data_IF_998188237115
#
_entry.id   IF_998188237115
#
_cell.length_a   1.000
_cell.length_b   1.000
_cell.length_c   1.000
_cell.angle_alpha   90.00
_cell.angle_beta   90.00
_cell.angle_gamma   90.00
#
_symmetry.space_group_name_H-M   'P 1'
#
loop_
_entity.id
_entity.type
_entity.pdbx_description
1 polymer ?
#
# COMPACT_ATOMS: atom_id res chain seq x y z
N UNK A 1 34.90 -15.68 18.66
CA UNK A 1 34.70 -16.22 17.38
C UNK A 1 35.69 -16.52 16.29
N UNK A 2 36.67 -16.07 15.80
CA UNK A 2 38.30 -15.80 15.00
C UNK A 2 38.99 -16.93 15.58
N UNK A 3 39.37 -17.59 16.62
CA UNK A 3 39.89 -18.86 17.31
C UNK A 3 38.69 -20.01 16.45
N UNK A 4 37.58 -20.22 16.51
CA UNK A 4 36.66 -20.65 16.05
C UNK A 4 36.64 -21.21 14.52
N UNK A 5 37.45 -20.20 13.95
CA UNK A 5 37.22 -20.47 12.37
C UNK A 5 38.63 -20.39 11.73
N UNK A 6 39.79 -20.00 12.43
CA UNK A 6 41.40 -20.22 11.98
C UNK A 6 41.78 -21.04 13.02
N UNK A 7 41.93 -22.72 12.11
CA UNK A 7 42.45 -23.44 12.54
C UNK A 7 44.13 -23.33 12.54
N UNK A 8 44.99 -23.40 13.48
CA UNK A 8 46.41 -23.52 13.77
C UNK A 8 47.27 -22.28 13.94
N UNK A 9 46.32 -21.28 14.14
CA UNK A 9 46.80 -20.25 14.68
C UNK A 9 47.86 -20.19 15.99
N UNK A 10 48.97 -19.67 15.88
CA UNK A 10 50.15 -19.78 16.70
C UNK A 10 50.28 -18.56 17.47
N UNK A 11 49.76 -17.27 16.89
CA UNK A 11 50.15 -16.14 17.48
C UNK A 11 48.97 -15.55 17.04
N UNK A 12 49.00 -14.38 18.38
CA UNK A 12 48.02 -12.74 17.93
C UNK A 12 48.12 -12.66 16.79
N UNK A 13 49.27 -12.39 16.06
CA UNK A 13 49.72 -11.72 14.55
C UNK A 13 49.15 -12.33 13.45
N UNK A 14 49.11 -14.28 13.90
CA UNK A 14 48.15 -15.09 13.01
C UNK A 14 46.56 -14.84 12.98
N UNK A 15 45.93 -14.77 14.22
CA UNK A 15 44.93 -13.99 14.46
C UNK A 15 44.42 -12.60 13.76
N UNK A 16 45.34 -11.66 13.39
CA UNK A 16 44.68 -10.65 13.16
C UNK A 16 44.90 -10.81 11.04
N UNK A 17 45.40 -11.63 10.98
CA UNK A 17 46.32 -11.75 9.25
C UNK A 17 44.77 -12.29 8.54
N UNK A 18 44.54 -12.01 7.96
CA UNK A 18 42.91 -12.75 7.12
C UNK A 18 43.27 -12.34 5.26
N UNK A 19 43.25 -13.22 5.02
CA UNK A 19 43.75 -13.25 2.81
C UNK A 19 45.14 -13.00 2.38
N UNK A 20 46.00 -12.41 3.53
CA UNK A 20 47.79 -12.54 3.74
C UNK A 20 47.71 -10.88 4.08
N UNK A 21 46.22 -10.28 4.58
CA UNK A 21 46.74 -9.10 4.53
C UNK A 21 46.57 -9.20 6.18
N UNK A 22 47.21 -7.83 7.28
CA UNK A 22 47.42 -7.73 8.37
C UNK A 22 46.34 -6.85 9.29
N UNK A 23 45.34 -7.08 9.51
CA UNK A 23 44.49 -6.10 9.89
C UNK A 23 44.66 -5.42 11.53
N UNK A 24 44.30 -4.19 11.10
CA UNK A 24 44.99 -3.37 12.71
C UNK A 24 44.18 -3.67 13.99
N UNK A 25 43.08 -4.09 13.89
CA UNK A 25 41.97 -4.43 15.20
C UNK A 25 41.72 -6.05 14.82
N UNK A 26 41.59 -6.61 15.93
CA UNK A 26 40.30 -8.18 15.77
C UNK A 26 39.09 -7.61 15.31
N UNK A 27 38.80 -6.79 15.78
CA UNK A 27 37.38 -6.52 15.16
C UNK A 27 37.01 -6.20 13.45
N UNK A 28 38.24 -5.92 12.99
CA UNK A 28 38.48 -5.27 11.58
C UNK A 28 38.80 -7.27 11.06
N UNK A 29 39.73 -7.74 11.79
CA UNK A 29 40.06 -9.08 11.12
C UNK A 29 38.43 -9.91 11.36
N UNK A 30 37.64 -9.56 12.15
CA UNK A 30 36.29 -10.34 12.34
C UNK A 30 35.40 -10.25 11.14
N UNK A 31 35.30 -8.44 10.85
CA UNK A 31 34.73 -8.20 9.41
C UNK A 31 34.97 -8.71 8.47
N UNK A 32 36.20 -9.04 7.96
CA UNK A 32 37.41 -9.11 7.32
C UNK A 32 36.97 -11.09 6.70
N UNK A 33 36.37 -11.65 8.00
CA UNK A 33 36.09 -13.14 8.28
C UNK A 33 34.21 -13.23 7.87
N UNK A 34 33.87 -12.09 7.49
CA UNK A 34 32.38 -12.38 7.66
C UNK A 34 32.28 -12.54 9.23
N UNK A 35 32.35 -12.43 10.00
CA UNK A 35 31.57 -12.50 11.67
C UNK A 35 30.89 -11.69 12.30
N UNK A 36 31.18 -10.49 11.97
CA UNK A 36 31.07 -9.18 12.04
C UNK A 36 30.04 -9.08 11.12
N UNK A 37 29.07 -8.59 11.23
CA UNK A 37 27.50 -8.26 10.00
C UNK A 37 28.45 -6.44 10.50
N UNK A 38 28.51 -5.57 9.72
CA UNK A 38 28.73 -4.23 9.44
C UNK A 38 27.40 -3.51 9.27
N UNK A 39 26.95 -2.33 9.01
CA UNK A 39 25.62 -1.47 8.46
C UNK A 39 25.62 -1.62 6.75
N UNK A 40 26.82 -1.79 6.38
CA UNK A 40 26.82 -2.28 4.94
C UNK A 40 25.56 -2.96 4.27
N UNK A 41 25.14 -3.95 4.35
CA UNK A 41 23.95 -4.53 4.32
C UNK A 41 22.85 -3.53 4.62
N UNK A 42 22.40 -2.62 5.22
CA UNK A 42 21.69 -1.84 5.41
C UNK A 42 21.58 -0.59 4.66
N UNK A 43 23.10 0.27 4.02
CA UNK A 43 23.32 0.97 3.21
C UNK A 43 23.14 0.64 1.47
N UNK A 44 23.39 -0.61 1.65
CA UNK A 44 23.27 -1.63 -0.09
C UNK A 44 21.65 -1.86 -0.32
N UNK A 45 21.14 -2.15 1.02
CA UNK A 45 19.71 -2.23 1.07
C UNK A 45 18.55 -0.61 0.53
N UNK A 46 19.33 0.37 0.88
CA UNK A 46 18.59 1.64 0.60
C UNK A 46 19.21 2.61 -0.58
N UNK A 47 20.54 2.15 -1.18
CA UNK A 47 21.34 2.37 -2.32
C UNK A 47 20.14 1.87 -3.49
N UNK A 48 20.27 0.68 -3.38
CA UNK A 48 19.40 0.01 -4.13
C UNK A 48 17.90 0.29 -4.19
N UNK A 49 17.34 0.17 -3.29
CA UNK A 49 15.75 1.19 -3.10
C UNK A 49 15.65 2.35 -3.74
N UNK A 50 16.90 3.02 -3.62
CA UNK A 50 16.55 4.32 -3.72
C UNK A 50 16.64 4.74 -5.66
N UNK A 51 17.46 3.30 -6.32
CA UNK A 51 16.92 3.51 -7.74
C UNK A 51 15.52 3.66 -8.23
N UNK A 52 14.46 3.13 -7.61
CA UNK A 52 13.19 2.37 -7.99
C UNK A 52 11.55 2.98 -7.43
N UNK A 53 12.16 3.02 -5.90
CA UNK A 53 11.45 3.71 -4.67
C UNK A 53 11.00 4.83 -4.62
N UNK A 54 9.74 5.03 -4.14
CA UNK A 54 9.46 6.61 -3.98
C UNK A 54 10.34 7.42 -2.48
N UNK A 55 10.67 8.19 -2.24
CA UNK A 55 11.15 8.73 -0.86
C UNK A 55 10.18 8.39 0.02
N UNK A 56 9.73 8.23 0.23
CA UNK A 56 8.13 8.04 1.07
C UNK A 56 8.37 5.96 1.21
N UNK A 57 8.60 5.00 0.32
CA UNK A 57 8.69 4.16 0.32
C UNK A 57 10.22 3.88 1.22
N UNK A 58 10.96 4.87 0.75
CA UNK A 58 12.44 4.66 1.18
C UNK A 58 12.18 4.86 2.83
N UNK A 59 11.82 5.55 3.58
CA UNK A 59 11.36 6.15 5.09
C UNK A 59 10.52 5.29 5.54
N UNK A 60 9.79 4.14 4.90
CA UNK A 60 9.62 2.95 5.57
C UNK A 60 10.43 2.09 5.63
N UNK A 61 11.16 1.57 4.71
CA UNK A 61 12.23 0.81 4.79
C UNK A 61 13.38 1.51 5.91
N UNK A 62 14.03 2.58 5.87
CA UNK A 62 14.74 2.65 6.98
C UNK A 62 14.07 2.52 8.11
N UNK A 63 12.85 3.25 8.42
CA UNK A 63 12.02 2.93 9.77
C UNK A 63 11.76 0.92 10.15
N UNK A 64 11.85 0.32 9.04
CA UNK A 64 11.54 -1.33 8.87
C UNK A 64 13.34 -1.54 9.34
N UNK A 65 14.48 -0.91 9.08
CA UNK A 65 15.63 -1.39 9.34
C UNK A 65 16.13 -1.27 10.73
N UNK A 66 15.53 0.09 11.14
CA UNK A 66 15.40 0.61 12.63
C UNK A 66 15.23 -0.32 13.52
N UNK A 67 13.83 -1.26 12.80
CA UNK A 67 12.97 -1.82 13.65
C UNK A 67 13.32 -3.19 13.99
N UNK A 68 14.18 -3.60 12.74
CA UNK A 68 14.32 -5.53 12.73
C UNK A 68 15.89 -5.13 12.61
N UNK A 69 16.31 -4.63 11.75
CA UNK A 69 17.84 -4.47 11.67
C UNK A 69 18.66 -3.86 12.57
N UNK A 70 19.86 -5.25 13.02
CA UNK A 70 20.77 -4.87 14.61
C UNK A 70 21.74 -3.87 13.39
N UNK A 71 21.20 -2.31 13.67
CA UNK A 71 22.16 -1.40 12.98
C UNK A 71 23.06 -0.66 14.04
N UNK A 72 24.18 -0.70 13.76
CA UNK A 72 25.01 -0.09 14.92
C UNK A 72 25.07 1.33 14.99
N UNK A 73 25.04 1.90 13.58
CA UNK A 73 24.92 3.80 13.79
C UNK A 73 24.03 4.35 12.45
N UNK A 74 22.52 4.06 13.66
CA UNK A 74 21.54 4.77 12.77
C UNK A 74 21.62 6.17 12.27
N UNK A 75 22.24 7.22 13.07
CA UNK A 75 22.50 8.24 12.70
C UNK A 75 23.69 8.77 11.37
N UNK A 76 24.85 8.00 11.44
CA UNK A 76 25.45 7.76 10.07
C UNK A 76 24.95 7.09 8.92
N UNK A 77 23.67 6.13 9.08
CA UNK A 77 22.66 5.87 7.97
C UNK A 77 21.37 6.61 7.45
N UNK A 78 21.36 7.51 8.58
CA UNK A 78 20.11 8.63 8.17
C UNK A 78 21.15 9.98 7.23
N UNK A 79 22.21 10.08 7.88
CA UNK A 79 23.30 10.85 7.03
C UNK A 79 23.35 10.36 5.24
N UNK A 80 24.00 9.37 5.18
CA UNK A 80 24.36 9.03 3.94
C UNK A 80 23.49 9.34 3.05
N UNK A 81 21.95 8.68 3.78
CA UNK A 81 20.97 8.40 2.75
C UNK A 81 19.90 9.82 2.89
N UNK A 82 19.94 10.59 3.64
CA UNK A 82 18.85 11.68 3.52
C UNK A 82 18.33 12.43 2.30
N UNK A 83 19.63 12.87 1.09
CA UNK A 83 18.77 13.27 0.18
C UNK A 83 18.46 12.66 -0.47
N UNK A 84 18.13 10.87 -0.49
CA UNK A 84 16.91 10.50 -1.40
C UNK A 84 15.71 10.18 -0.31
N UNK A 85 16.16 10.25 0.94
CA UNK A 85 15.37 10.13 2.24
C UNK A 85 13.89 11.28 2.11
N UNK A 86 14.60 12.62 1.36
CA UNK A 86 14.01 13.86 1.66
C UNK A 86 13.89 14.32 0.43
N UNK A 87 13.77 13.84 -0.40
CA UNK A 87 13.93 14.81 -1.57
C UNK A 87 12.60 14.90 -2.06
N UNK A 88 11.50 13.97 -1.87
CA UNK A 88 10.11 14.72 -2.40
C UNK A 88 9.54 15.94 -1.32
N UNK A 89 10.07 16.20 -0.09
CA UNK A 89 10.04 17.19 0.50
C UNK A 89 10.74 18.27 0.72
N UNK A 90 12.66 17.98 -0.09
CA UNK A 90 13.17 19.45 -1.05
C UNK A 90 12.26 19.85 -1.84
N UNK A 91 12.14 18.94 -2.75
CA UNK A 91 11.59 19.80 -3.75
C UNK A 91 10.44 20.50 -3.31
N UNK A 92 9.53 20.10 -2.44
CA UNK A 92 8.13 20.83 -2.17
C UNK A 92 8.37 22.06 -1.09
N UNK A 93 9.69 22.06 -0.40
CA UNK A 93 9.95 22.83 0.65
C UNK A 93 11.17 24.08 0.57
N UNK A 94 11.97 22.98 0.99
CA UNK A 94 13.45 23.77 0.47
C UNK A 94 14.44 22.42 1.29
N UNK A 95 15.86 22.99 0.86
CA UNK A 95 16.99 22.30 1.19
C UNK A 95 17.26 21.60 2.86
N UNK A 96 16.65 23.06 3.66
CA UNK A 96 16.66 23.59 5.09
C UNK A 96 15.49 22.59 5.89
N UNK A 97 14.60 22.54 5.08
CA UNK A 97 13.61 22.20 5.63
C UNK A 97 12.87 20.88 5.32
N UNK A 98 13.45 20.41 4.67
CA UNK A 98 13.14 18.90 3.61
C UNK A 98 13.16 17.94 4.66
N UNK A 99 14.84 17.99 5.23
CA UNK A 99 15.05 16.62 6.08
C UNK A 99 14.24 16.73 7.17
N UNK A 100 13.55 17.79 7.95
CA UNK A 100 12.87 18.40 9.02
C UNK A 100 11.33 17.62 8.93
N UNK A 101 10.86 17.43 7.70
CA UNK A 101 9.50 17.22 7.37
C UNK A 101 9.84 15.29 7.17
N UNK A 102 11.16 14.84 6.73
CA UNK A 102 11.23 13.63 6.51
C UNK A 102 11.67 13.06 8.14
N UNK A 103 12.40 13.55 8.55
CA UNK A 103 12.51 12.99 9.67
C UNK A 103 11.16 12.32 10.78
N UNK A 104 10.45 13.44 10.84
CA UNK A 104 9.11 13.90 11.40
C UNK A 104 7.91 12.43 11.03
N UNK A 105 8.03 12.22 9.29
CA UNK A 105 7.71 11.34 8.56
C UNK A 105 8.10 9.75 9.32
N UNK A 106 9.55 9.84 9.76
CA UNK A 106 10.06 8.57 10.43
C UNK A 106 10.20 8.42 11.39
N UNK A 107 9.31 9.62 12.36
CA UNK A 107 9.05 9.49 13.88
C UNK A 107 7.66 8.41 13.91
N UNK A 108 6.35 8.74 12.50
CA UNK A 108 5.60 8.58 12.68
C UNK A 108 5.34 6.57 12.33
N UNK A 109 6.52 6.40 11.69
CA UNK A 109 6.79 5.13 11.11
C UNK A 109 7.23 4.42 12.20
N UNK A 110 8.30 4.89 12.95
CA UNK A 110 8.78 4.02 14.25
C UNK A 110 8.16 3.88 14.84
N UNK A 111 6.67 4.27 15.06
CA UNK A 111 5.59 4.55 16.36
C UNK A 111 5.35 2.74 16.51
N UNK A 112 5.57 2.19 15.03
CA UNK A 112 4.96 1.12 14.95
C UNK A 112 5.91 0.01 15.81
N UNK A 113 6.92 0.25 15.53
CA UNK A 113 8.14 -0.49 16.22
C UNK A 113 8.77 -0.11 17.68
N UNK A 114 7.79 0.57 18.22
CA UNK A 114 7.93 1.11 19.56
C UNK A 114 9.56 1.99 19.62
N UNK A 115 9.90 2.48 18.36
CA UNK A 115 11.06 3.29 18.94
C UNK A 115 10.68 4.93 18.61
N UNK A 116 11.57 5.51 18.44
CA UNK A 116 11.54 6.52 18.23
C UNK A 116 12.74 7.78 18.20
N UNK A 117 12.90 9.23 17.30
CA UNK A 117 14.08 9.99 16.69
C UNK A 117 14.75 9.66 18.08
N UNK A 118 14.74 9.91 19.37
CA UNK A 118 15.55 10.36 20.45
C UNK A 118 16.07 8.89 20.56
N UNK A 119 15.22 7.72 20.70
CA UNK A 119 15.80 6.42 20.77
C UNK A 119 16.89 5.91 20.01
N UNK A 120 17.20 6.86 18.78
CA UNK A 120 17.67 5.92 17.68
C UNK A 120 18.85 7.20 17.69
N UNK A 121 19.11 8.24 18.49
CA UNK A 121 19.96 9.45 19.01
C UNK A 121 19.75 10.25 17.55
N UNK A 122 18.75 10.29 16.48
CA UNK A 122 18.07 11.28 15.14
C UNK A 122 18.05 12.60 15.99
N UNK A 123 17.71 13.26 15.63
CA UNK A 123 17.78 14.97 15.37
C UNK A 123 16.18 14.52 15.72
N UNK A 124 15.80 15.34 16.83
CA UNK A 124 14.24 15.11 17.77
C UNK A 124 13.88 16.50 16.89
N UNK A 125 12.64 16.46 16.22
CA UNK A 125 12.44 17.52 15.31
C UNK A 125 10.72 17.92 16.20
N UNK A 126 10.82 19.36 16.26
CA UNK A 126 9.54 19.86 17.34
C UNK A 126 8.61 20.39 16.59
N UNK A 127 8.35 19.75 15.75
CA UNK A 127 6.99 20.42 14.66
C UNK A 127 5.62 20.06 15.36
N UNK A 128 5.26 20.67 15.51
CA UNK A 128 3.85 20.58 15.83
C UNK A 128 2.94 19.32 14.92
N UNK A 129 2.62 18.27 15.80
CA UNK A 129 2.12 17.03 14.80
C UNK A 129 1.11 17.52 14.11
N UNK A 130 0.22 18.74 14.14
CA UNK A 130 -0.71 19.04 13.43
C UNK A 130 0.51 19.81 11.86
N UNK A 131 1.75 19.95 11.99
CA UNK A 131 2.24 19.72 11.00
C UNK A 131 2.50 18.51 9.94
N UNK A 132 2.81 17.61 10.62
CA UNK A 132 3.11 15.84 10.47
C UNK A 132 1.87 15.70 9.56
N UNK A 133 0.53 15.75 10.34
CA UNK A 133 -0.55 15.73 9.48
C UNK A 133 -1.22 16.56 8.50
N UNK A 134 -1.14 18.03 8.38
CA UNK A 134 -0.99 18.86 7.56
C UNK A 134 0.02 19.50 6.40
N UNK A 135 1.46 19.03 6.62
CA UNK A 135 2.49 19.18 5.69
C UNK A 135 2.13 18.16 4.35
N UNK A 136 0.91 18.04 3.68
CA UNK A 136 1.42 17.92 2.90
C UNK A 136 0.43 18.48 1.35
N UNK A 137 -0.38 19.10 2.01
CA UNK A 137 -1.78 19.72 0.99
C UNK A 137 -1.53 21.35 1.26
N UNK A 138 -0.89 21.97 0.28
CA UNK A 138 -0.89 23.51 0.50
C UNK A 138 -2.32 23.85 -0.44
N UNK A 139 -2.96 24.74 0.42
CA UNK A 139 -4.47 24.84 0.74
C UNK A 139 -4.56 25.53 -1.05
N UNK A 140 -3.34 26.72 -1.57
CA UNK A 140 -3.45 27.40 -2.67
C UNK A 140 -3.18 26.17 -3.81
N UNK A 141 -2.18 25.29 -3.28
CA UNK A 141 -2.13 24.33 -4.84
C UNK A 141 -3.59 23.04 -5.00
N UNK A 142 -3.85 23.19 -4.15
CA UNK A 142 -5.19 21.81 -3.95
C UNK A 142 -6.20 22.74 -4.28
N UNK A 143 -6.55 24.20 -4.58
CA UNK A 143 -7.43 24.86 -4.63
C UNK A 143 -7.15 25.05 -6.30
N UNK A 144 -6.04 25.18 -6.70
CA UNK A 144 -5.49 25.13 -7.82
C UNK A 144 -6.10 23.99 -8.76
N UNK A 145 -5.73 22.52 -8.39
CA UNK A 145 -5.48 21.44 -8.74
C UNK A 145 -7.32 20.94 -8.91
N UNK A 146 -8.06 21.74 -7.66
CA UNK A 146 -9.56 21.47 -7.94
C UNK A 146 -10.15 22.00 -9.22
N UNK A 147 -9.82 23.48 -8.60
CA UNK A 147 -10.30 24.45 -10.12
C UNK A 147 -9.43 23.41 -11.49
N UNK A 148 -8.46 23.63 -12.11
CA UNK A 148 -8.41 22.36 -13.40
C UNK A 148 -9.20 21.51 -13.19
N UNK A 149 -9.44 20.49 -12.55
CA UNK A 149 -9.79 19.04 -11.92
C UNK A 149 -11.46 19.30 -12.19
N UNK A 150 -12.01 20.19 -11.98
CA UNK A 150 -13.47 20.36 -12.07
C UNK A 150 -13.81 20.72 -13.43
N UNK A 151 -12.65 21.42 -14.48
CA UNK A 151 -13.31 21.57 -15.50
C UNK A 151 -13.40 20.56 -16.42
N UNK A 152 -12.41 19.75 -16.31
CA UNK A 152 -12.18 18.59 -17.18
C UNK A 152 -13.39 17.44 -16.79
N UNK A 153 -13.75 17.76 -15.68
CA UNK A 153 -15.36 16.39 -14.93
C UNK A 153 -16.35 16.41 -16.55
N UNK A 154 -16.54 14.87 -16.61
CA UNK A 154 -18.01 14.60 -17.07
C UNK A 154 -19.46 15.45 -16.71
N UNK A 155 -20.36 15.42 -17.45
CA UNK A 155 -21.71 15.63 -16.67
C UNK A 155 -22.05 14.77 -15.52
N UNK A 156 -21.71 13.46 -15.52
CA UNK A 156 -22.06 12.24 -14.94
C UNK A 156 -21.18 12.91 -13.70
N UNK A 157 -19.82 13.04 -13.61
CA UNK A 157 -19.16 13.11 -12.65
C UNK A 157 -18.87 14.50 -11.95
N UNK A 158 -19.67 15.38 -12.55
CA UNK A 158 -19.99 16.95 -12.31
C UNK A 158 -20.35 16.69 -11.15
N UNK A 159 -22.48 15.92 -11.55
CA UNK A 159 -22.87 15.86 -10.46
C UNK A 159 -22.86 15.27 -9.35
N UNK A 160 -21.73 13.87 -9.62
CA UNK A 160 -21.43 13.11 -8.34
C UNK A 160 -20.91 14.13 -7.46
N UNK A 161 -20.07 14.84 -7.78
CA UNK A 161 -18.87 16.01 -6.84
C UNK A 161 -19.86 17.03 -6.48
N UNK A 162 -20.99 17.64 -7.26
CA UNK A 162 -21.75 18.80 -6.71
C UNK A 162 -22.70 18.06 -5.55
N UNK A 163 -23.18 17.20 -6.04
CA UNK A 163 -24.01 16.18 -4.60
C UNK A 163 -23.13 16.10 -3.46
N UNK A 164 -22.01 15.65 -3.34
CA UNK A 164 -20.99 15.37 -2.51
C UNK A 164 -20.67 16.68 -1.46
N UNK A 165 -20.40 17.78 -2.18
CA UNK A 165 -20.38 19.16 -1.63
C UNK A 165 -21.01 19.34 -1.46
N UNK A 166 -22.39 19.46 -1.31
CA UNK A 166 -23.68 19.89 -0.97
C UNK A 166 -24.08 19.19 0.52
N UNK A 167 -23.15 17.97 0.15
CA UNK A 167 -23.65 16.80 1.41
C UNK A 167 -22.60 17.09 2.53
N UNK A 168 -21.57 17.39 2.10
CA UNK A 168 -20.40 18.38 3.22
C UNK A 168 -20.82 19.59 3.76
N UNK A 169 -21.09 20.53 2.78
CA UNK A 169 -21.07 21.69 2.72
C UNK A 169 -22.37 22.36 3.75
N UNK A 170 -23.58 21.84 2.80
CA UNK A 170 -24.82 22.44 3.20
C UNK A 170 -25.48 21.85 3.94
N UNK A 171 -25.59 20.94 4.24
CA UNK A 171 -25.84 19.71 5.56
C UNK A 171 -27.11 19.64 6.12
N UNK A 172 -27.99 20.00 5.07
CA UNK A 172 -29.50 20.07 5.60
C UNK A 172 -29.84 18.91 6.29
N UNK A 173 -30.81 18.80 7.43
CA UNK A 173 -31.20 17.72 8.55
C UNK A 173 -31.43 16.25 7.32
N UNK A 174 -32.19 16.18 6.04
CA UNK A 174 -33.11 15.09 5.47
C UNK A 174 -31.48 14.75 4.52
N UNK A 175 -30.26 15.36 4.38
CA UNK A 175 -29.59 14.98 3.21
C UNK A 175 -28.84 13.77 3.72
N UNK A 176 -28.59 12.98 2.56
CA UNK A 176 -27.89 11.85 3.04
C UNK A 176 -26.55 11.64 3.28
N UNK A 177 -25.69 10.78 3.89
CA UNK A 177 -24.55 10.54 4.75
C UNK A 177 -23.93 9.72 4.21
N UNK A 178 -24.29 8.36 3.53
CA UNK A 178 -23.92 7.29 3.07
C UNK A 178 -23.89 7.33 1.26
N UNK A 179 -23.20 7.27 1.05
CA UNK A 179 -22.88 7.24 -0.68
C UNK A 179 -22.02 5.80 -1.36
N UNK A 180 -22.80 5.49 -2.29
CA UNK A 180 -22.11 4.22 -2.85
C UNK A 180 -22.11 4.65 -4.63
N UNK A 181 -20.53 5.12 -5.08
CA UNK A 181 -20.43 5.62 -6.49
C UNK A 181 -19.99 4.20 -7.09
N UNK A 182 -21.33 3.45 -7.91
CA UNK A 182 -20.94 2.33 -8.52
C UNK A 182 -20.48 3.17 -10.12
N UNK A 183 -19.27 2.37 -10.87
CA UNK A 183 -18.88 2.33 -11.42
C UNK A 183 -17.94 1.78 -12.28
N UNK A 184 -18.20 1.24 -13.83
CA UNK A 184 -17.40 0.41 -14.24
C UNK A 184 -15.49 0.40 -14.56
N UNK A 185 -14.91 -0.24 -14.59
CA UNK A 185 -13.25 0.35 -15.21
C UNK A 185 -13.30 0.83 -15.99
N UNK A 186 -12.47 2.42 -16.00
CA UNK A 186 -12.66 3.14 -16.84
C UNK A 186 -13.78 4.46 -17.02
N UNK A 187 -14.59 4.70 -16.03
CA UNK A 187 -15.79 5.95 -15.86
C UNK A 187 -15.07 7.03 -15.14
N UNK A 188 -13.90 6.71 -14.57
CA UNK A 188 -12.81 8.05 -14.06
C UNK A 188 -13.09 7.91 -12.09
N UNK A 189 -14.08 7.13 -11.69
CA UNK A 189 -14.06 6.87 -10.38
C UNK A 189 -13.07 7.70 -9.43
N UNK A 190 -11.70 7.12 -9.50
CA UNK A 190 -10.75 7.39 -9.49
C UNK A 190 -10.82 9.30 -9.52
N UNK A 191 -11.08 9.83 -10.79
CA UNK A 191 -10.78 11.09 -11.03
C UNK A 191 -11.58 11.94 -10.30
N UNK A 192 -13.05 11.27 -10.23
CA UNK A 192 -13.57 11.80 -8.83
C UNK A 192 -13.20 12.23 -7.78
N UNK A 193 -12.71 10.70 -7.09
CA UNK A 193 -12.18 11.17 -5.85
C UNK A 193 -11.19 11.93 -5.87
N UNK A 194 -10.12 12.31 -6.46
CA UNK A 194 -9.32 13.28 -6.36
C UNK A 194 -10.27 14.73 -6.76
N UNK A 195 -10.71 15.01 -7.19
CA UNK A 195 -11.68 16.34 -7.39
C UNK A 195 -12.10 16.28 -5.86
N UNK A 196 -13.21 15.70 -5.55
CA UNK A 196 -13.44 15.80 -4.44
C UNK A 196 -12.29 15.68 -2.88
N UNK A 197 -11.38 15.35 -2.81
CA UNK A 197 -10.13 15.62 -1.77
C UNK A 197 -9.55 16.76 -2.22
N UNK A 198 -9.38 17.55 -3.59
CA UNK A 198 -8.58 18.41 -3.70
C UNK A 198 -9.50 19.52 -3.43
N UNK A 199 -10.79 19.97 -3.68
CA UNK A 199 -11.94 20.55 -3.33
C UNK A 199 -11.86 21.19 -2.29
N UNK A 200 -12.39 19.88 -0.90
CA UNK A 200 -12.09 19.86 0.12
C UNK A 200 -11.15 20.56 1.19
N UNK A 201 -9.65 19.85 0.60
CA UNK A 201 -8.30 20.76 0.86
C UNK A 201 -7.84 21.87 0.36
N UNK A 202 -8.75 22.11 -0.20
CA UNK A 202 -8.44 23.84 -0.96
C UNK A 202 -9.27 24.40 -0.37
N UNK A 203 -10.24 23.89 0.75
CA UNK A 203 -10.98 24.64 1.09
C UNK A 203 -10.13 24.37 2.94
N UNK A 204 -9.41 24.52 3.09
CA UNK A 204 -8.75 24.16 4.34
C UNK A 204 -9.42 23.04 5.56
N UNK A 205 -10.29 22.12 4.51
CA UNK A 205 -11.25 21.19 5.46
C UNK A 205 -10.14 19.43 5.23
N UNK A 206 -10.35 19.09 6.38
CA UNK A 206 -9.65 17.59 6.78
C UNK A 206 -10.53 16.21 5.70
N UNK A 207 -9.87 15.41 5.10
CA UNK A 207 -10.62 14.59 4.21
C UNK A 207 -9.74 13.36 3.97
N UNK A 208 -10.58 12.20 4.13
CA UNK A 208 -9.61 10.89 4.72
C UNK A 208 -9.75 9.95 3.15
N UNK A 209 -8.68 9.89 2.34
CA UNK A 209 -8.80 8.70 1.26
C UNK A 209 -8.79 7.37 2.01
N UNK A 210 -9.18 6.46 1.84
CA UNK A 210 -8.99 5.09 2.38
C UNK A 210 -9.37 4.30 1.06
N UNK A 211 -8.49 3.08 0.85
CA UNK A 211 -9.03 1.81 -0.31
C UNK A 211 -8.66 0.65 0.95
N UNK A 212 -9.49 -0.30 0.30
CA UNK A 212 -9.50 -1.94 0.16
C UNK A 212 -8.17 -2.93 0.74
N UNK A 213 -7.16 -2.32 -0.31
CA UNK A 213 -6.52 -2.64 -0.58
C UNK A 213 -4.92 -2.10 -0.76
N UNK A 214 -3.82 -2.23 -0.52
CA UNK A 214 -2.87 -1.59 -0.39
C UNK A 214 -2.33 -0.85 -1.87
N UNK A 215 -2.59 -2.00 -2.80
CA UNK A 215 -2.17 -1.39 -4.45
C UNK A 215 -3.45 0.20 -4.59
N UNK A 216 -4.80 -0.59 -4.37
CA UNK A 216 -5.23 0.56 -4.86
C UNK A 216 -5.54 1.99 -3.95
N UNK A 217 -4.80 2.17 -2.45
CA UNK A 217 -4.25 2.73 -1.49
C UNK A 217 -3.31 3.83 -2.05
N UNK A 218 -2.54 3.63 -2.90
CA UNK A 218 -1.60 4.26 -3.56
C UNK A 218 -2.28 4.82 -4.91
N UNK A 219 -2.86 5.04 -5.22
CA UNK A 219 -3.43 5.92 -6.12
C UNK A 219 -4.72 6.65 -6.09
N UNK A 220 -4.63 6.88 -4.51
CA UNK A 220 -5.51 8.00 -4.14
C UNK A 220 -4.45 8.95 -3.25
N UNK A 221 -4.52 9.78 -3.79
CA UNK A 221 -3.79 10.98 -3.22
C UNK A 221 -3.98 11.17 -1.18
N UNK A 222 -2.46 11.19 -0.58
CA UNK A 222 -2.37 10.78 0.83
C UNK A 222 -3.08 9.90 1.61
N UNK A 223 -3.72 8.68 0.10
CA UNK A 223 -4.50 7.47 0.39
C UNK A 223 -3.46 6.47 1.24
N UNK A 224 -4.41 5.28 2.40
CA UNK A 224 -4.02 4.28 3.09
C UNK A 224 -4.78 3.35 3.04
N UNK A 225 -4.57 2.12 3.45
CA UNK A 225 -5.47 1.21 3.60
C UNK A 225 -6.59 1.58 4.91
N UNK A 226 -7.62 0.66 3.98
CA UNK A 226 -8.79 1.07 5.43
C UNK A 226 -8.62 0.36 6.81
N UNK A 227 -7.73 -0.80 7.01
CA UNK A 227 -7.16 -1.49 7.97
C UNK A 227 -6.31 0.03 8.79
N UNK A 228 -5.43 0.47 8.28
CA UNK A 228 -4.23 0.99 8.75
C UNK A 228 -4.88 2.58 9.50
N UNK A 229 -5.95 2.85 8.74
CA UNK A 229 -6.29 4.12 9.36
C UNK A 229 -7.18 3.62 10.32
N UNK A 230 -8.43 3.10 10.07
CA UNK A 230 -9.37 2.66 11.37
C UNK A 230 -8.47 2.09 12.12
N UNK A 231 -7.43 1.28 12.46
CA UNK A 231 -7.42 0.29 13.23
C UNK A 231 -8.17 -1.12 13.12
N UNK A 232 -8.77 -1.65 11.92
CA UNK A 232 -9.71 -2.61 11.76
C UNK A 232 -8.50 -3.91 12.18
N UNK A 233 -9.64 -4.95 13.14
CA UNK A 233 -8.64 -6.09 13.30
C UNK A 233 -8.45 -6.56 11.98
N UNK A 234 -7.46 -7.84 12.05
CA UNK A 234 -7.27 -8.97 10.75
C UNK A 234 -8.40 -9.45 11.33
N UNK A 235 -8.69 -10.26 12.09
CA UNK A 235 -10.27 -10.94 12.18
C UNK A 235 -11.41 -10.80 12.57
N UNK A 236 -12.68 -10.50 11.86
CA UNK A 236 -13.28 -9.77 11.97
C UNK A 236 -15.04 -10.59 12.00
N UNK A 237 -15.45 -10.70 12.91
CA UNK A 237 -16.64 -10.84 13.42
C UNK A 237 -17.95 -10.07 13.60
N UNK A 238 -19.36 -10.31 13.45
CA UNK A 238 -20.34 -9.38 13.43
C UNK A 238 -19.99 -8.34 15.05
N UNK A 239 -19.14 -8.53 15.59
CA UNK A 239 -19.21 -7.65 17.43
C UNK A 239 -17.89 -7.22 17.31
N UNK A 240 -17.08 -7.64 15.87
CA UNK A 240 -15.71 -6.60 16.18
C UNK A 240 -15.40 -5.06 16.11
N UNK A 241 -14.86 -4.65 17.04
CA UNK A 241 -14.89 -2.97 17.25
C UNK A 241 -13.04 -2.32 16.52
N UNK A 242 -13.31 -1.36 16.03
CA UNK A 242 -11.55 -0.88 15.49
C UNK A 242 -11.05 -0.95 16.69
N UNK A 243 -9.45 -1.16 16.83
CA UNK A 243 -8.27 -0.93 17.96
C UNK A 243 -8.13 0.34 18.11
N UNK A 244 -8.87 1.73 17.84
CA UNK A 244 -8.37 3.01 18.07
C UNK A 244 -8.94 3.80 19.12
N UNK A 245 -8.14 3.97 19.92
CA UNK A 245 -8.31 4.58 21.29
C UNK A 245 -9.20 5.95 21.29
N UNK A 246 -9.88 6.10 21.58
CA UNK A 246 -10.61 8.14 21.91
C UNK A 246 -8.92 8.84 22.93
N UNK A 247 -9.32 10.20 22.18
CA UNK A 247 -7.97 10.79 22.54
C UNK A 247 -6.63 11.36 21.91
N UNK A 248 -6.99 10.15 21.18
CA UNK A 248 -5.49 10.29 20.42
C UNK A 248 -5.29 11.07 18.88
N UNK A 249 -4.67 11.12 18.44
CA UNK A 249 -4.82 12.30 17.38
C UNK A 249 -5.35 11.92 15.89
N UNK A 250 -5.48 10.54 15.62
CA UNK A 250 -5.90 9.77 14.58
C UNK A 250 -7.52 10.07 15.31
N UNK A 251 -7.89 9.67 16.16
CA UNK A 251 -9.63 9.70 16.97
C UNK A 251 -9.91 11.54 16.26
N UNK A 252 -8.78 12.22 16.74
CA UNK A 252 -9.17 14.01 16.32
C UNK A 252 -9.17 14.02 15.08
N UNK A 253 -8.77 13.37 14.15
CA UNK A 253 -8.50 13.58 12.89
C UNK A 253 -9.51 12.94 12.14
N UNK A 254 -9.96 12.39 12.46
CA UNK A 254 -11.52 11.24 12.04
C UNK A 254 -12.99 12.22 12.31
N UNK A 255 -12.69 13.02 13.97
CA UNK A 255 -13.70 13.60 14.42
C UNK A 255 -13.35 15.02 13.42
N UNK A 256 -12.60 15.49 13.04
CA UNK A 256 -12.50 16.52 12.00
C UNK A 256 -12.64 16.43 10.42
N UNK A 257 -12.29 15.39 10.14
CA UNK A 257 -12.74 15.26 8.70
C UNK A 257 -14.43 15.42 8.06
N UNK A 258 -14.11 16.06 7.19
CA UNK A 258 -15.62 15.95 6.74
C UNK A 258 -16.35 14.76 5.58
N UNK A 259 -15.21 14.56 4.80
CA UNK A 259 -15.25 13.48 4.18
C UNK A 259 -14.56 12.38 4.03
N UNK A 260 -15.51 11.31 4.35
CA UNK A 260 -14.29 9.39 3.97
C UNK A 260 -14.68 9.01 3.02
N UNK A 261 -13.84 9.07 2.02
CA UNK A 261 -13.97 8.25 0.38
C UNK A 261 -13.26 6.98 0.92
N UNK A 262 -13.50 5.63 0.17
CA UNK A 262 -13.32 4.46 0.83
C UNK A 262 -13.14 3.82 -0.76
N UNK A 263 -12.28 3.38 -1.36
CA UNK A 263 -12.19 2.76 -2.93
C UNK A 263 -12.37 1.36 -2.52
N UNK A 264 -12.67 1.01 -3.55
CA UNK A 264 -12.68 -0.90 -3.89
C UNK A 264 -13.71 -1.37 -2.75
N UNK A 265 -14.43 -0.77 -2.09
CA UNK A 265 -15.59 -1.14 -1.30
C UNK A 265 -16.03 -2.41 -1.19
N UNK A 266 -16.32 -2.91 -2.30
CA UNK A 266 -16.75 -4.25 -3.12
C UNK A 266 -15.91 -5.97 -2.38
N UNK A 267 -14.70 -5.19 -2.26
CA UNK A 267 -13.82 -6.39 -1.96
C UNK A 267 -13.76 -6.60 -0.39
N UNK A 268 -14.31 -4.98 0.15
CA UNK A 268 -14.26 -5.39 1.92
C UNK A 268 -15.40 -6.04 2.32
N UNK A 269 -15.09 -7.06 3.71
CA UNK A 269 -16.16 -8.13 4.38
C UNK A 269 -16.67 -7.07 4.91
N UNK A 270 -17.96 -7.30 4.69
CA UNK A 270 -19.37 -6.13 6.10
C UNK A 270 -18.72 -5.97 7.18
N UNK A 271 -18.33 -6.92 8.06
CA UNK A 271 -17.91 -7.14 9.26
C UNK A 271 -17.13 -5.44 9.69
N UNK A 272 -16.10 -5.04 8.84
CA UNK A 272 -15.10 -4.00 8.54
C UNK A 272 -15.90 -2.83 8.81
N UNK A 273 -16.96 -2.60 7.36
CA UNK A 273 -17.83 -1.37 7.95
C UNK A 273 -18.60 -1.12 9.03
N UNK A 274 -18.95 -2.35 9.43
CA UNK A 274 -20.08 -1.83 11.12
C UNK A 274 -18.43 -1.80 12.16
N UNK A 275 -17.67 -2.44 12.03
CA UNK A 275 -16.88 -1.90 13.08
C UNK A 275 -16.77 -0.40 13.31
N UNK A 276 -16.29 0.06 11.85
CA UNK A 276 -16.21 1.05 11.10
C UNK A 276 -17.12 2.21 11.68
N UNK A 277 -18.08 1.89 11.61
CA UNK A 277 -19.71 2.12 11.97
C UNK A 277 -19.51 2.36 13.21
N UNK A 278 -19.53 1.71 14.35
CA UNK A 278 -19.29 1.54 15.76
C UNK A 278 -18.35 2.42 15.84
N UNK A 279 -17.22 2.53 15.46
CA UNK A 279 -15.88 3.11 16.18
C UNK A 279 -16.80 5.02 15.94
N UNK A 280 -17.14 5.15 14.87
CA UNK A 280 -17.82 6.70 14.51
C UNK A 280 -18.67 7.42 14.93
N UNK A 281 -19.36 6.26 15.36
CA UNK A 281 -20.75 6.52 16.04
C UNK A 281 -20.12 6.81 17.40
N UNK A 282 -19.18 6.42 18.49
CA UNK A 282 -18.74 6.07 19.38
C UNK A 282 -17.43 7.29 19.87
N UNK A 283 -17.09 7.69 19.01
CA UNK A 283 -16.33 9.26 18.64
C UNK A 283 -17.34 9.85 18.37
N UNK A 284 -17.84 10.08 17.72
CA UNK A 284 -18.61 11.74 17.34
C UNK A 284 -19.88 11.64 18.26
N UNK A 285 -20.31 10.54 19.46
CA UNK A 285 -21.51 10.36 20.21
C UNK A 285 -22.94 10.79 19.00
N UNK A 286 -22.82 10.47 18.15
CA UNK A 286 -23.69 10.24 17.07
C UNK A 286 -24.35 8.51 16.86
N UNK A 287 -25.91 8.50 17.01
CA UNK A 287 -26.00 6.89 16.61
C UNK A 287 -26.64 6.89 15.00
N UNK A 288 -26.44 8.15 14.08
CA UNK A 288 -26.48 7.65 12.59
C UNK A 288 -25.31 7.32 12.17
N UNK A 289 -25.66 6.17 11.05
CA UNK A 289 -24.54 5.82 10.34
C UNK A 289 -23.14 6.30 9.61
N UNK A 290 -22.36 5.61 10.24
CA UNK A 290 -20.86 6.44 10.77
C UNK A 290 -20.47 7.59 11.51
N UNK A 291 -21.61 7.86 12.55
CA UNK A 291 -21.50 8.60 13.95
C UNK A 291 -21.71 10.29 12.35
N UNK A 292 -22.76 10.18 11.57
CA UNK A 292 -23.14 11.50 11.21
C UNK A 292 -21.78 11.70 9.57
N UNK A 293 -20.91 11.45 9.73
CA UNK A 293 -19.73 11.40 8.77
C UNK A 293 -20.71 11.27 7.52
N UNK A 294 -20.28 11.94 6.46
CA UNK A 294 -20.20 11.98 5.12
C UNK A 294 -19.25 10.72 4.46
N UNK A 295 -19.67 9.91 3.86
CA UNK A 295 -18.92 8.64 3.44
C UNK A 295 -19.40 8.24 1.95
N UNK A 296 -18.26 8.18 1.22
CA UNK A 296 -18.63 7.90 0.13
C UNK A 296 -18.07 6.56 -0.35
N UNK A 297 -18.33 5.60 -0.29
CA UNK A 297 -17.93 4.30 -0.99
C UNK A 297 -18.06 4.40 -2.57
N UNK A 298 -16.58 3.47 -3.14
CA UNK A 298 -16.41 3.52 -4.14
C UNK A 298 -16.10 2.15 -4.49
N UNK A 299 -16.06 1.56 -5.89
CA UNK A 299 -16.08 0.37 -6.84
C UNK A 299 -16.98 -0.29 -7.34
N UNK A 300 -17.25 -1.09 -7.73
CA UNK A 300 -17.61 -2.08 -8.76
C UNK A 300 -18.01 -3.73 -8.36
N UNK A 301 -19.10 -3.69 -7.87
CA UNK A 301 -19.77 -5.11 -7.74
C UNK A 301 -19.84 -6.08 -8.25
N UNK A 302 -19.43 -6.09 -9.87
CA UNK A 302 -18.82 -6.80 -10.98
C UNK A 302 -17.61 -7.81 -11.05
N UNK A 303 -16.68 -6.87 -9.73
CA UNK A 303 -15.50 -7.36 -10.00
C UNK A 303 -15.24 -8.17 -8.78
N UNK A 304 -14.33 -8.35 -8.14
CA UNK A 304 -13.89 -8.82 -6.65
C UNK A 304 -15.02 -8.80 -5.69
N UNK A 305 -14.88 -10.04 -5.28
CA UNK A 305 -15.88 -9.94 -3.95
C UNK A 305 -15.28 -10.10 -2.51
N UNK A 306 -15.06 -10.37 -1.22
CA UNK A 306 -14.50 -10.14 -0.43
C UNK A 306 -14.26 -11.84 -0.38
N UNK A 307 -13.10 -12.11 0.01
CA UNK A 307 -11.98 -13.07 0.08
C UNK A 307 -12.20 -13.63 1.18
N UNK A 308 -12.86 -15.17 1.12
CA UNK A 308 -13.09 -15.98 2.87
C UNK A 308 -12.29 -16.93 2.45
N UNK A 309 -11.33 -17.09 2.83
CA UNK A 309 -10.20 -18.08 3.04
C UNK A 309 -11.28 -19.47 3.43
N UNK A 310 -11.08 -20.53 2.15
CA UNK A 310 -11.44 -22.05 2.40
C UNK A 310 -13.06 -21.73 2.43
N UNK A 311 -13.89 -20.22 2.34
CA UNK A 311 -15.14 -20.38 1.90
C UNK A 311 -16.05 -20.18 0.77
N UNK A 312 -17.28 -20.73 1.17
CA UNK A 312 -18.05 -20.98 -0.20
C UNK A 312 -18.89 -19.98 -0.94
N UNK A 313 -18.90 -20.13 -2.07
CA UNK A 313 -19.41 -18.57 -2.96
C UNK A 313 -20.41 -18.37 -2.38
N UNK A 314 -21.45 -18.97 -1.43
CA UNK A 314 -22.76 -18.58 -0.48
C UNK A 314 -22.09 -17.48 0.33
N UNK A 315 -20.99 -17.97 1.21
CA UNK A 315 -20.35 -17.36 2.25
C UNK A 315 -19.57 -16.40 1.92
N UNK A 316 -18.86 -16.16 0.66
CA UNK A 316 -18.80 -14.50 0.36
C UNK A 316 -19.64 -13.91 -0.60
N UNK A 317 -20.74 -14.71 -1.07
CA UNK A 317 -21.77 -13.11 -1.35
C UNK A 317 -22.43 -12.77 0.11
N UNK A 318 -22.78 -13.65 1.00
CA UNK A 318 -23.40 -13.36 2.48
C UNK A 318 -22.26 -12.66 3.39
N UNK A 319 -20.84 -12.35 2.95
CA UNK A 319 -20.24 -11.38 3.17
C UNK A 319 -19.85 -10.05 2.93
N UNK A 320 -20.57 -10.25 1.45
CA UNK A 320 -20.94 -8.78 1.03
C UNK A 320 -21.73 -7.63 1.39
N UNK A 321 -21.19 -6.30 1.43
CA UNK A 321 -22.16 -4.89 1.79
C UNK A 321 -23.53 -5.31 1.62
N UNK A 322 -23.59 -5.60 0.30
CA UNK A 322 -25.37 -5.53 -0.26
C UNK A 322 -26.14 -6.83 0.25
N UNK A 323 -25.50 -7.40 0.89
CA UNK A 323 -26.37 -8.42 1.87
C UNK A 323 -26.76 -7.89 3.21
N UNK A 324 -26.11 -6.82 3.72
CA UNK A 324 -26.46 -6.72 4.93
C UNK A 324 -27.51 -5.44 4.69
N UNK A 325 -28.27 -5.04 6.14
CA UNK A 325 -29.34 -3.69 6.16
C UNK A 325 -28.43 -2.63 6.02
N UNK A 326 -27.05 -2.18 6.50
CA UNK A 326 -26.77 -1.48 6.00
C UNK A 326 -26.36 -0.94 4.88
N UNK A 327 -26.56 -1.59 3.85
CA UNK A 327 -26.65 -1.38 2.14
C UNK A 327 -28.33 -0.28 1.86
N UNK A 328 -29.04 -0.26 2.53
CA UNK A 328 -30.31 0.11 2.17
C UNK A 328 -29.87 1.43 2.73
N UNK A 329 -28.87 1.92 3.49
CA UNK A 329 -28.51 3.80 3.97
C UNK A 329 -27.81 4.56 2.87
N UNK A 330 -27.16 3.38 1.72
CA UNK A 330 -26.28 4.39 0.93
C UNK A 330 -27.74 4.65 -0.24
N UNK A 331 -26.95 6.18 -0.63
CA UNK A 331 -27.51 6.54 -1.85
C UNK A 331 -27.15 6.12 -3.18
N UNK A 332 -27.01 5.53 -4.18
CA UNK A 332 -26.46 5.16 -4.96
C UNK A 332 -26.33 6.15 -6.11
N UNK A 333 -25.32 6.57 -6.81
CA UNK A 333 -24.57 7.22 -7.85
C UNK A 333 -24.18 6.42 -8.81
N UNK A 334 -24.39 6.50 -10.06
CA UNK A 334 -23.89 5.77 -10.97
C UNK A 334 -22.80 6.63 -11.97
N UNK A 335 -21.72 6.25 -12.82
CA UNK A 335 -20.88 6.40 -14.12
C UNK A 335 -21.22 5.08 -14.95
N UNK A 336 -21.70 6.14 -16.02
CA UNK A 336 -22.06 4.90 -17.10
C UNK A 336 -20.77 4.96 -18.25
N UNK A 337 -20.28 6.32 -18.25
CA UNK A 337 -19.50 6.79 -19.51
C UNK A 337 -18.19 6.54 -18.84
N UNK A 338 -17.97 5.19 -20.58
CA UNK A 338 -16.37 4.84 -20.39
C UNK A 338 -15.54 6.37 -20.60
N UNK A 339 -14.35 6.62 -20.53
CA UNK A 339 -13.60 7.31 -20.84
C UNK A 339 -11.96 6.85 -20.71
N UNK A 340 -11.70 5.79 -20.75
CA UNK A 340 -10.50 4.83 -20.61
C UNK A 340 -10.33 4.07 -22.70
N UNK A 341 -11.35 3.37 -22.14
CA UNK A 341 -11.71 2.85 -23.53
C UNK A 341 -11.57 3.35 -25.21
N UNK A 342 -11.56 2.76 -25.85
CA UNK A 342 -11.24 3.62 -27.11
C UNK A 342 -12.35 3.04 -27.83
N UNK A 343 -12.97 4.01 -28.99
CA UNK A 343 -14.47 3.97 -29.17
C UNK A 343 -14.40 2.61 -30.74
N UNK A 344 -13.38 2.07 -30.43
CA UNK A 344 -12.74 0.52 -31.43
C UNK A 344 -13.22 -0.29 -31.01
N UNK A 345 -13.25 -0.09 -29.20
CA UNK A 345 -13.65 -1.23 -28.07
C UNK A 345 -15.00 -1.16 -27.49
N UNK A 346 -15.86 -0.07 -28.24
CA UNK A 346 -16.79 -0.25 -27.66
C UNK A 346 -17.95 -1.03 -27.05
N UNK A 347 -17.69 -2.28 -28.27
CA UNK A 347 -18.41 -3.46 -28.67
C UNK A 347 -17.95 -4.72 -27.01
N UNK A 348 -16.28 -4.48 -27.34
CA UNK A 348 -15.73 -5.46 -26.11
C UNK A 348 -16.63 -4.87 -25.23
N UNK A 349 -16.30 -3.62 -24.29
CA UNK A 349 -16.84 -2.77 -23.36
C UNK A 349 -18.25 -3.19 -22.75
N UNK A 350 -19.18 -3.02 -23.69
CA UNK A 350 -20.49 -3.75 -24.03
C UNK A 350 -20.78 -5.26 -23.45
N UNK A 351 -20.08 -6.00 -24.12
CA UNK A 351 -20.21 -7.47 -23.75
C UNK A 351 -19.60 -7.72 -22.37
N UNK A 352 -18.48 -7.11 -22.10
CA UNK A 352 -18.07 -7.15 -20.24
C UNK A 352 -18.51 -6.75 -19.46
N UNK A 353 -19.68 -6.20 -19.95
CA UNK A 353 -20.72 -5.38 -18.71
C UNK A 353 -21.91 -6.70 -19.23
N UNK A 354 -22.37 -6.64 -20.01
CA UNK A 354 -23.46 -7.50 -19.97
C UNK A 354 -23.02 -8.87 -19.57
N UNK A 355 -21.64 -9.54 -19.51
CA UNK A 355 -20.96 -10.83 -18.48
C UNK A 355 -21.41 -10.33 -16.63
N UNK A 356 -21.36 -8.95 -16.94
CA UNK A 356 -20.95 -8.45 -14.92
C UNK A 356 -22.68 -8.47 -14.77
N UNK A 357 -23.19 -8.11 -15.56
CA UNK A 357 -25.02 -8.22 -15.25
C UNK A 357 -25.62 -9.21 -15.51
N UNK A 358 -24.54 -10.61 -15.57
CA UNK A 358 -25.21 -11.83 -15.78
C UNK A 358 -26.47 -11.83 -17.09
N UNK A 359 -26.29 -11.06 -17.89
CA UNK A 359 -27.15 -11.07 -19.04
C UNK A 359 -26.48 -12.34 -20.03
N UNK A 360 -25.51 -12.72 -20.07
CA UNK A 360 -24.85 -13.44 -20.98
C UNK A 360 -25.12 -15.10 -20.24
N UNK A 361 -25.97 -15.87 -19.53
CA UNK A 361 -26.61 -16.95 -19.15
C UNK A 361 -25.06 -17.75 -18.35
N UNK A 362 -25.33 -18.31 -18.09
CA UNK A 362 -24.28 -19.50 -17.46
C UNK A 362 -23.25 -19.50 -18.66
N UNK A 363 -23.27 -19.56 -19.52
CA UNK A 363 -22.18 -20.23 -20.65
C UNK A 363 -21.83 -19.17 -21.15
N UNK A 364 -20.56 -18.27 -20.76
CA UNK A 364 -19.88 -16.87 -21.46
C UNK A 364 -19.46 -17.94 -22.69
N UNK A 365 -19.63 -16.90 -24.10
CA UNK A 365 -18.69 -17.34 -25.20
C UNK A 365 -17.87 -15.99 -24.93
N UNK A 366 -16.86 -16.53 -25.51
CA UNK A 366 -15.73 -15.84 -25.71
C UNK A 366 -15.67 -15.20 -26.63
N UNK A 367 -15.44 -13.64 -26.98
CA UNK A 367 -15.46 -13.48 -28.46
C UNK A 367 -13.62 -13.93 -29.34
N UNK A 368 -13.80 -13.85 -30.56
CA UNK A 368 -12.65 -14.65 -31.12
C UNK A 368 -11.38 -13.93 -30.69
N UNK A 369 -11.13 -12.51 -30.58
CA UNK A 369 -10.29 -11.97 -30.35
C UNK A 369 -9.64 -12.41 -28.76
N UNK A 370 -10.48 -13.04 -27.94
CA UNK A 370 -9.96 -13.59 -27.01
C UNK A 370 -9.40 -14.78 -26.82
N UNK A 371 -8.83 -15.45 -27.94
CA UNK A 371 -8.03 -16.85 -28.14
C UNK A 371 -6.90 -16.60 -29.01
N UNK A 372 -5.78 -16.50 -28.53
CA UNK A 372 -4.50 -16.11 -29.04
C UNK A 372 -4.34 -17.00 -29.99
N UNK A 373 -3.59 -16.68 -31.28
CA UNK A 373 -2.99 -17.89 -31.75
C UNK A 373 -1.70 -18.63 -30.76
N UNK A 374 -1.13 -17.71 -30.13
CA UNK A 374 -0.14 -18.09 -29.55
C UNK A 374 -0.55 -18.46 -28.15
N UNK A 375 -0.17 -19.64 -27.53
CA UNK A 375 -0.95 -19.81 -26.13
C UNK A 375 0.09 -19.47 -25.15
N UNK A 376 1.46 -19.53 -25.34
CA UNK A 376 2.06 -19.34 -24.23
C UNK A 376 2.32 -17.71 -24.17
N UNK A 377 1.98 -17.16 -23.02
CA UNK A 377 1.41 -15.74 -22.80
C UNK A 377 2.86 -15.24 -22.63
N UNK A 378 4.29 -15.83 -22.54
CA UNK A 378 5.37 -15.28 -22.41
C UNK A 378 5.75 -15.02 -23.76
N UNK A 379 6.02 -15.99 -24.70
CA UNK A 379 6.11 -15.46 -26.38
C UNK A 379 4.77 -14.58 -26.94
N UNK A 380 3.82 -14.68 -26.57
CA UNK A 380 2.51 -14.26 -27.10
C UNK A 380 2.57 -12.68 -26.77
N UNK A 381 3.29 -12.09 -25.52
CA UNK A 381 3.60 -11.09 -25.03
C UNK A 381 4.86 -10.27 -25.45
N UNK A 382 6.06 -10.99 -25.55
CA UNK A 382 7.42 -10.74 -25.98
C UNK A 382 7.90 -11.59 -27.19
N UNK A 383 7.33 -11.68 -27.94
CA UNK A 383 7.89 -12.37 -29.50
C UNK A 383 8.64 -11.36 -30.29
N UNK A 384 8.44 -9.97 -29.45
CA UNK A 384 8.71 -9.10 -30.60
C UNK A 384 10.32 -8.03 -29.95
N UNK A 385 10.68 -9.06 -28.81
CA UNK A 385 11.74 -8.26 -27.61
C UNK A 385 12.78 -8.97 -28.06
N UNK A 386 14.07 -8.96 -28.30
CA UNK A 386 15.45 -9.18 -27.58
C UNK A 386 15.90 -9.36 -26.54
N UNK A 387 15.22 -10.15 -25.83
CA UNK A 387 15.45 -10.24 -24.29
C UNK A 387 17.41 -10.16 -24.09
N UNK A 388 18.40 -10.59 -25.18
CA UNK A 388 20.09 -9.98 -25.32
C UNK A 388 19.85 -8.60 -24.97
N UNK A 389 19.32 -7.63 -25.48
CA UNK A 389 19.61 -5.97 -25.46
C UNK A 389 18.07 -5.31 -25.07
N UNK A 390 17.39 -5.99 -24.05
CA UNK A 390 16.18 -5.28 -23.31
C UNK A 390 16.48 -3.72 -23.13
N UNK A 391 15.49 -3.07 -23.52
CA UNK A 391 15.87 -1.91 -22.22
C UNK A 391 14.94 -1.49 -21.33
N UNK A 392 14.51 -0.78 -20.50
CA UNK A 392 13.50 -0.78 -19.22
C UNK A 392 12.18 -0.05 -19.75
N UNK A 393 12.94 0.53 -21.49
CA UNK A 393 11.76 1.07 -22.11
C UNK A 393 10.75 0.53 -22.67
N UNK A 394 11.19 -0.57 -23.50
CA UNK A 394 10.52 -1.93 -24.38
C UNK A 394 9.59 -2.78 -23.34
N UNK A 395 10.25 -2.70 -22.07
CA UNK A 395 9.34 -3.40 -21.38
C UNK A 395 8.01 -2.42 -20.91
N UNK A 396 8.01 -1.30 -20.72
CA UNK A 396 7.42 -0.46 -20.33
C UNK A 396 6.03 -0.51 -21.00
N UNK A 397 4.92 -0.93 -19.90
CA UNK A 397 3.10 -1.18 -20.61
C UNK A 397 2.97 -2.47 -20.87
N UNK A 398 3.84 -3.89 -20.83
CA UNK A 398 3.21 -5.11 -20.89
C UNK A 398 3.03 -5.39 -19.55
N UNK A 399 2.50 -6.33 -18.81
CA UNK A 399 1.39 -6.76 -18.35
C UNK A 399 0.81 -7.97 -18.15
N UNK A 400 1.24 -9.53 -17.52
CA UNK A 400 0.65 -10.57 -17.70
C UNK A 400 -0.43 -10.38 -16.10
N UNK A 401 -1.45 -10.97 -16.52
CA UNK A 401 -2.27 -11.19 -15.58
C UNK A 401 -2.52 -12.87 -15.31
N UNK A 402 -2.43 -13.36 -14.34
CA UNK A 402 -2.90 -14.86 -13.70
C UNK A 402 -3.43 -14.93 -12.96
N UNK A 403 -4.60 -15.95 -12.79
CA UNK A 403 -5.64 -16.51 -11.83
C UNK A 403 -4.69 -16.78 -10.22
N UNK A 404 -3.72 -17.52 -10.61
CA UNK A 404 -2.81 -17.37 -9.45
C UNK A 404 -1.54 -16.79 -8.68
N UNK A 405 -1.33 -16.97 -7.54
CA UNK A 405 0.32 -16.53 -7.36
C UNK A 405 0.79 -17.44 -7.68
N UNK A 406 0.61 -18.83 -7.58
CA UNK A 406 1.81 -20.01 -8.41
C UNK A 406 2.09 -19.77 -9.70
N UNK A 407 1.24 -19.14 -10.49
CA UNK A 407 1.29 -19.29 -11.80
C UNK A 407 2.09 -17.89 -12.40
N UNK A 408 1.59 -16.92 -11.39
CA UNK A 408 2.14 -15.87 -11.34
C UNK A 408 4.04 -15.73 -11.14
N UNK A 409 4.00 -16.22 -10.15
CA UNK A 409 5.52 -16.81 -10.20
C UNK A 409 6.79 -17.87 -11.12
N UNK A 410 5.83 -18.26 -11.50
CA UNK A 410 6.74 -19.28 -12.75
C UNK A 410 6.60 -18.63 -13.70
N UNK A 411 5.24 -17.93 -14.43
CA UNK A 411 5.93 -16.63 -15.23
C UNK A 411 6.56 -15.82 -15.52
N UNK A 412 6.92 -14.89 -14.18
CA UNK A 412 7.83 -14.13 -13.73
C UNK A 412 9.10 -14.59 -13.62
N UNK A 413 9.50 -15.61 -13.24
CA UNK A 413 11.20 -16.68 -13.31
C UNK A 413 11.08 -17.07 -14.40
N UNK A 414 10.61 -17.38 -15.53
CA UNK A 414 10.73 -17.55 -16.77
C UNK A 414 11.02 -16.24 -17.39
N UNK A 415 10.17 -15.57 -17.23
CA UNK A 415 10.60 -14.38 -17.69
C UNK A 415 12.36 -13.60 -17.19
N UNK A 416 12.08 -13.79 -16.29
CA UNK A 416 13.30 -13.66 -15.17
C UNK A 416 14.73 -14.05 -15.84
N UNK A 417 14.67 -15.26 -15.98
CA UNK A 417 15.61 -15.96 -16.56
C UNK A 417 16.02 -15.58 -18.13
N UNK A 418 14.94 -14.88 -18.66
CA UNK A 418 15.54 -14.62 -20.21
C UNK A 418 16.37 -13.07 -20.14
N UNK A 419 16.69 -12.43 -19.18
CA UNK A 419 17.18 -11.06 -18.55
C UNK A 419 18.59 -10.77 -18.91
N UNK A 420 19.32 -9.92 -19.41
CA UNK A 420 20.71 -10.09 -19.01
C UNK A 420 20.58 -9.49 -17.83
N UNK A 421 22.11 -9.75 -17.18
CA UNK A 421 22.81 -9.19 -15.97
C UNK A 421 22.78 -10.87 -15.37
N UNK A 422 23.94 -9.97 -14.28
CA UNK A 422 23.83 -11.30 -13.32
C UNK A 422 22.84 -11.12 -12.17
N UNK A 423 22.30 -12.64 -12.05
CA UNK A 423 21.26 -13.04 -10.64
C UNK A 423 21.90 -12.52 -9.08
N UNK A 424 21.13 -12.25 -9.14
CA UNK A 424 21.17 -11.49 -7.11
C UNK A 424 19.92 -12.46 -6.50
N UNK A 425 19.99 -13.21 -5.35
CA UNK A 425 19.55 -13.98 -4.81
C UNK A 425 19.32 -13.38 -3.03
N UNK A 426 18.45 -12.85 -2.92
CA UNK A 426 17.77 -12.39 -1.70
C UNK A 426 17.37 -13.56 -0.92
N UNK A 427 18.04 -14.20 0.08
CA UNK A 427 17.31 -14.96 0.66
C UNK A 427 16.42 -14.46 2.55
N UNK A 428 15.06 -15.26 2.44
CA UNK A 428 14.41 -14.31 3.65
C UNK A 428 15.26 -14.97 5.09
N UNK A 429 14.86 -14.31 6.15
CA UNK A 429 15.42 -14.77 7.28
C UNK A 429 14.27 -15.06 8.08
N UNK A 430 13.86 -16.46 8.31
CA UNK A 430 12.26 -16.73 8.81
C UNK A 430 12.53 -17.10 10.31
N UNK A 431 11.75 -16.55 11.32
CA UNK A 431 12.08 -16.56 12.40
C UNK A 431 10.58 -17.08 13.36
N UNK A 432 10.39 -17.92 14.33
CA UNK A 432 8.80 -18.05 14.59
C UNK A 432 8.85 -16.86 16.11
N UNK A 433 7.83 -15.94 16.29
CA UNK A 433 7.83 -15.19 17.57
C UNK A 433 6.92 -16.41 18.43
N UNK A 434 7.40 -17.62 18.99
CA UNK A 434 6.50 -17.69 20.20
C UNK A 434 7.56 -17.96 21.64
N UNK A 435 6.38 -17.84 22.58
CA UNK A 435 7.02 -17.89 24.07
C UNK A 435 7.28 -19.12 24.74
N UNK A 436 7.18 -20.17 23.69
CA UNK A 436 7.18 -21.40 23.60
C UNK A 436 8.66 -21.73 23.03
N UNK A 437 9.38 -22.51 24.30
CA UNK A 437 11.01 -23.29 23.23
C UNK A 437 10.63 -24.25 22.71
N UNK A 438 9.59 -25.17 22.75
CA UNK A 438 9.18 -26.27 22.02
C UNK A 438 8.47 -25.70 20.74
N UNK A 439 7.95 -24.85 20.46
CA UNK A 439 8.16 -24.38 18.91
C UNK A 439 9.16 -24.36 17.60
N UNK A 440 10.26 -24.01 18.17
CA UNK A 440 11.52 -23.80 16.93
C UNK A 440 12.12 -25.36 17.32
N UNK A 441 11.32 -26.10 18.15
CA UNK A 441 11.82 -27.59 17.52
C UNK A 441 10.70 -28.24 16.16
N UNK A 442 9.29 -27.34 16.66
CA UNK A 442 7.93 -28.22 15.85
C UNK A 442 7.56 -27.43 14.50
N UNK A 443 8.34 -26.18 14.32
CA UNK A 443 8.96 -25.61 12.92
C UNK A 443 9.81 -25.18 12.53
N UNK A 444 10.88 -26.19 12.55
CA UNK A 444 12.19 -25.98 11.63
C UNK A 444 12.03 -24.99 10.54
N UNK A 445 13.38 -24.39 10.47
CA UNK A 445 13.68 -23.55 8.91
C UNK A 445 13.44 -23.87 7.71
N UNK A 446 13.66 -25.57 7.55
CA UNK A 446 13.22 -25.68 6.61
C UNK A 446 11.28 -25.59 6.42
N UNK A 447 10.70 -25.92 6.95
CA UNK A 447 9.33 -25.68 7.01
C UNK A 447 8.74 -24.61 7.03
N UNK A 448 9.55 -23.58 7.80
CA UNK A 448 9.15 -22.17 7.44
C UNK A 448 9.46 -21.26 5.93
N UNK A 449 10.95 -21.64 5.39
CA UNK A 449 10.95 -21.39 3.61
C UNK A 449 9.98 -22.16 2.74
N UNK A 450 9.29 -23.46 3.56
CA UNK A 450 8.30 -23.83 2.18
C UNK A 450 6.96 -22.98 2.58
N UNK A 451 6.71 -22.16 3.22
CA UNK A 451 5.81 -21.07 3.23
C UNK A 451 5.61 -20.15 2.16
N UNK A 452 5.03 -19.87 1.63
CA UNK A 452 4.56 -18.86 0.67
C UNK A 452 3.15 -18.31 0.93
N UNK A 453 3.24 -17.46 2.00
CA UNK A 453 1.81 -16.69 2.77
C UNK A 453 1.63 -15.45 1.71
N UNK A 454 0.43 -15.51 2.13
CA UNK A 454 -0.15 -13.96 0.52
C UNK A 454 0.44 -12.80 1.12
N UNK A 455 0.64 -12.01 0.10
CA UNK A 455 1.21 -10.89 0.60
C UNK A 455 3.16 -10.91 0.96
N UNK A 456 3.38 -11.97 1.14
CA UNK A 456 4.86 -12.17 1.47
C UNK A 456 5.95 -12.46 0.29
N UNK A 457 6.84 -11.90 0.18
CA UNK A 457 7.82 -12.50 -0.97
C UNK A 457 8.17 -13.98 -0.57
N UNK A 458 8.43 -15.11 -1.47
CA UNK A 458 8.73 -16.32 -1.42
C UNK A 458 9.80 -16.15 -0.38
N UNK A 459 9.93 -17.20 0.77
CA UNK A 459 11.00 -17.83 1.60
C UNK A 459 11.66 -18.59 0.58
N UNK A 460 12.97 -18.15 0.74
CA UNK A 460 13.68 -19.21 0.07
C UNK A 460 15.21 -18.78 0.96
#
# INVERSE_FOLDING_TARGET
>A
MLLLRKSGAISFDDILTVNGLRCITFQQACQEYGLLRGDQQWHDALNEAAQFQSPRQLRMLFAMICGFGEVEDVPDLWVQHQVSLCEDFVHRYSEQTGPHYALADIEELLTSYNLSLQKLHLPTVDLPASVLERANFDVVEEQAKANSYTMQLNSEQRNVVEILLSAVYNNAADTPKCYFLDGPAGTGKTFVYSTLLHTIRGRGDDVIPVASTGIAATLLIGGRTAHSVFKIPIDLNATSTCNLKPNTKEADMLLKTKLIVWDEAPMTHVHAFLAVDRLLQDLTKCKEPFGGKVILLGGDFRQVLPVILRGSRTLTVASSLKKHALWLKFHKLYLTKNMRALESERDFGAWLLDIGEKKSGSTIQLPLQCYPSIQDPVHQLYSDIDFSSVTPQELKGRAILTVNNERSMEINNKVLEFMPGNETVYKAVDMIMSEDPQDQLTFPEEFLNSLTPTGLPHMS
#
